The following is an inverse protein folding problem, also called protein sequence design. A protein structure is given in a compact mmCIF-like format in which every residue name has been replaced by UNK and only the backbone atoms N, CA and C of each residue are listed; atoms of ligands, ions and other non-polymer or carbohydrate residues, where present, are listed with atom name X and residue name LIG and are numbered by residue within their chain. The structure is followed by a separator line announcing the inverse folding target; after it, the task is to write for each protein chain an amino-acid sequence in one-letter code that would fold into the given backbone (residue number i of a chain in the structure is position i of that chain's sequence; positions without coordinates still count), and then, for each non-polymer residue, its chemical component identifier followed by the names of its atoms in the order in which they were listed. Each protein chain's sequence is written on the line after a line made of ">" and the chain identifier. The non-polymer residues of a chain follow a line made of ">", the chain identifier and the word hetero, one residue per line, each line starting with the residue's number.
data_IF_070383176244
#
_entry.id   IF_070383176244
#
_cell.length_a   1.000
_cell.length_b   1.000
_cell.length_c   1.000
_cell.angle_alpha   90.00
_cell.angle_beta   90.00
_cell.angle_gamma   90.00
#
_symmetry.space_group_name_H-M   'P 1'
#
loop_
_entity.id
_entity.type
_entity.pdbx_description
1 polymer ?
#
# COMPACT_ATOMS: atom_id res chain seq x y z
N UNK A 1 14.11 37.11 -19.75
CA UNK A 1 15.62 37.38 -18.90
C UNK A 1 15.01 37.47 -17.60
N UNK A 2 15.71 36.29 -16.93
CA UNK A 2 15.53 36.40 -15.62
C UNK A 2 16.22 37.92 -15.09
N UNK A 3 15.40 38.45 -14.13
CA UNK A 3 16.34 39.69 -13.64
C UNK A 3 17.11 39.11 -12.15
N UNK A 4 18.07 39.07 -12.46
CA UNK A 4 18.65 38.21 -11.18
C UNK A 4 18.58 39.64 -9.85
N UNK A 5 18.12 40.45 -10.16
CA UNK A 5 17.90 41.45 -8.94
C UNK A 5 16.86 41.37 -8.30
N UNK A 6 15.58 40.36 -8.98
CA UNK A 6 14.46 40.11 -8.15
C UNK A 6 14.70 38.91 -7.34
N UNK A 7 15.66 38.10 -7.16
CA UNK A 7 15.78 36.69 -6.76
C UNK A 7 14.96 35.90 -7.38
N UNK A 8 14.49 35.85 -8.63
CA UNK A 8 13.90 34.77 -9.26
C UNK A 8 14.77 34.12 -10.36
N UNK A 9 15.46 32.57 -9.96
CA UNK A 9 16.31 31.89 -10.58
C UNK A 9 15.34 31.55 -11.90
N UNK A 10 16.07 31.57 -13.15
CA UNK A 10 15.93 31.28 -14.62
C UNK A 10 15.28 29.74 -14.31
N UNK A 11 14.01 29.47 -15.37
CA UNK A 11 13.17 28.44 -15.23
C UNK A 11 14.20 26.87 -15.46
N UNK A 12 15.39 26.94 -16.73
CA UNK A 12 16.33 26.06 -17.22
C UNK A 12 16.61 25.43 -15.66
N UNK A 13 17.25 26.26 -14.70
CA UNK A 13 17.46 25.53 -13.60
C UNK A 13 16.66 25.20 -12.26
N UNK A 14 15.18 25.80 -12.57
CA UNK A 14 14.72 24.86 -11.81
C UNK A 14 13.94 23.34 -12.32
N UNK A 15 14.03 23.42 -14.11
CA UNK A 15 13.94 22.44 -14.67
C UNK A 15 15.36 21.01 -14.45
N UNK A 16 16.74 21.84 -14.54
CA UNK A 16 17.52 20.68 -13.64
C UNK A 16 17.28 20.41 -12.44
N UNK A 17 17.21 21.20 -11.61
CA UNK A 17 16.70 20.61 -10.00
C UNK A 17 15.60 19.65 -9.77
N UNK A 18 14.70 19.68 -10.88
CA UNK A 18 13.24 18.48 -10.97
C UNK A 18 13.39 17.12 -11.44
N UNK A 19 14.53 17.34 -12.29
CA UNK A 19 15.44 16.19 -12.51
C UNK A 19 15.98 15.22 -11.71
N UNK A 20 16.79 15.92 -10.55
CA UNK A 20 17.29 15.46 -9.65
C UNK A 20 16.63 15.07 -8.66
N UNK A 21 15.16 15.75 -8.46
CA UNK A 21 14.52 15.64 -7.40
C UNK A 21 13.74 14.49 -7.49
N UNK A 22 12.94 14.54 -8.55
CA UNK A 22 12.53 13.23 -9.07
C UNK A 22 12.70 12.00 -8.57
N UNK A 23 13.59 11.26 -9.11
CA UNK A 23 14.54 9.77 -8.97
C UNK A 23 15.01 9.84 -6.87
N UNK A 24 14.96 10.76 -6.58
CA UNK A 24 15.22 10.77 -5.39
C UNK A 24 13.96 10.69 -4.44
N UNK A 25 12.99 11.37 -4.77
CA UNK A 25 11.60 10.88 -4.61
C UNK A 25 10.52 9.39 -4.51
N UNK A 26 11.38 9.07 -6.00
CA UNK A 26 10.74 8.20 -6.20
C UNK A 26 11.37 6.63 -5.70
N UNK A 27 12.98 7.08 -5.30
CA UNK A 27 13.25 5.90 -4.37
C UNK A 27 12.83 5.99 -3.02
N UNK A 28 12.70 7.44 -2.60
CA UNK A 28 12.27 7.27 -1.15
C UNK A 28 10.52 6.71 -0.86
N UNK A 29 10.09 7.29 -1.94
CA UNK A 29 8.72 6.59 -2.05
C UNK A 29 8.53 4.70 -1.96
N UNK A 30 9.72 4.10 -2.78
CA UNK A 30 9.99 2.95 -3.03
C UNK A 30 10.32 2.22 -1.32
N UNK A 31 11.30 2.88 -0.72
CA UNK A 31 12.20 2.70 0.43
C UNK A 31 10.46 2.90 1.62
N UNK A 32 9.60 3.75 1.47
CA UNK A 32 8.83 3.96 2.52
C UNK A 32 7.45 2.91 2.37
N UNK A 33 7.40 2.12 1.23
CA UNK A 33 6.65 1.21 0.65
C UNK A 33 5.32 2.00 0.05
N UNK A 34 5.59 3.15 -0.32
CA UNK A 34 5.02 4.07 -0.76
C UNK A 34 3.13 3.82 -1.72
N UNK A 35 4.32 2.80 -2.34
CA UNK A 35 3.82 1.99 -4.01
C UNK A 35 3.43 0.92 -3.36
N UNK A 36 3.49 0.50 -2.91
CA UNK A 36 2.95 -1.20 -2.42
C UNK A 36 1.21 -0.89 -1.87
N UNK A 37 0.41 -1.44 -2.70
CA UNK A 37 -0.99 -1.23 -2.52
C UNK A 37 -1.29 -2.28 -1.10
N UNK A 38 -1.83 -1.45 -0.13
CA UNK A 38 -2.12 -1.94 1.42
C UNK A 38 -3.64 -2.27 1.75
N UNK A 39 -4.73 -3.08 1.27
CA UNK A 39 -6.02 -2.61 1.37
C UNK A 39 -6.24 -2.29 2.70
N UNK A 40 -5.78 -3.37 4.12
CA UNK A 40 -6.52 -3.05 5.01
C UNK A 40 -5.27 -1.96 5.71
N UNK A 41 -4.37 -1.23 5.52
CA UNK A 41 -3.09 -0.10 6.14
C UNK A 41 -3.93 0.91 6.44
N UNK A 42 -4.16 1.50 7.59
CA UNK A 42 -4.51 2.52 8.36
C UNK A 42 -3.93 3.34 7.91
N UNK A 43 -5.24 4.84 7.68
CA UNK A 43 -4.82 5.90 6.99
C UNK A 43 -3.09 6.74 7.69
N UNK A 44 -3.50 6.42 8.80
CA UNK A 44 -2.29 7.39 9.81
C UNK A 44 -0.72 6.92 9.65
N UNK A 45 -0.92 5.26 8.99
CA UNK A 45 0.45 4.97 9.05
C UNK A 45 0.84 5.32 7.74
N UNK A 46 -0.19 5.59 6.80
CA UNK A 46 0.18 6.11 5.76
C UNK A 46 0.58 7.70 5.25
N UNK A 47 0.49 8.12 5.80
CA UNK A 47 0.12 9.64 6.03
C UNK A 47 1.58 9.67 6.96
N UNK A 48 1.99 8.59 8.27
CA UNK A 48 3.51 8.98 9.01
C UNK A 48 4.55 8.59 7.98
N UNK A 49 4.17 7.40 6.91
CA UNK A 49 5.37 7.35 5.71
C UNK A 49 5.51 8.39 5.00
N UNK A 50 4.37 9.01 4.14
CA UNK A 50 4.06 10.08 3.69
C UNK A 50 5.15 11.27 4.89
N UNK A 51 4.86 11.90 5.60
CA UNK A 51 5.75 12.57 6.24
C UNK A 51 7.18 12.12 6.60
N UNK A 52 7.61 11.06 6.93
CA UNK A 52 9.14 10.31 6.90
C UNK A 52 9.88 10.85 5.12
N UNK A 53 9.09 10.16 4.01
CA UNK A 53 9.68 10.34 3.06
C UNK A 53 9.98 11.84 2.81
N UNK A 54 9.34 12.80 3.04
CA UNK A 54 9.28 13.94 2.66
C UNK A 54 10.29 14.95 3.85
N UNK A 55 10.69 14.48 5.01
CA UNK A 55 11.25 15.33 6.04
C UNK A 55 12.46 14.87 5.45
N UNK A 56 12.87 12.91 4.94
CA UNK A 56 13.96 12.78 4.57
C UNK A 56 14.33 13.41 2.83
N UNK A 57 13.39 13.63 2.51
CA UNK A 57 13.68 14.91 0.83
C UNK A 57 14.13 15.94 1.43
N UNK A 58 13.64 16.09 2.30
CA UNK A 58 14.03 18.04 2.64
C UNK A 58 15.48 18.05 3.76
N UNK A 59 15.62 17.08 4.10
CA UNK A 59 17.13 17.01 4.82
C UNK A 59 17.95 16.88 3.74
N UNK A 60 17.79 15.81 2.68
CA UNK A 60 18.58 15.51 1.26
C UNK A 60 19.22 16.79 0.77
N UNK A 61 17.85 16.89 0.41
CA UNK A 61 17.46 18.14 -0.77
C UNK A 61 18.74 20.00 -0.02
N UNK A 62 17.88 19.52 0.97
CA UNK A 62 18.93 21.08 2.59
C UNK A 62 20.55 21.04 1.98
N UNK A 63 20.77 19.21 2.31
CA UNK A 63 22.24 19.17 2.37
C UNK A 63 22.81 18.98 0.46
N UNK A 64 22.12 19.38 -0.12
CA UNK A 64 22.79 19.36 -1.26
C UNK A 64 23.11 20.63 -1.73
N UNK A 65 21.79 21.74 -0.93
CA UNK A 65 21.99 23.50 -1.02
C UNK A 65 23.28 23.63 -0.41
N UNK A 66 23.36 23.41 0.88
CA UNK A 66 24.48 23.71 2.16
C UNK A 66 25.73 23.03 0.84
N UNK A 67 26.08 22.31 0.54
CA UNK A 67 27.36 21.87 -0.16
C UNK A 67 27.39 22.38 -1.39
N UNK A 68 26.43 22.68 -1.81
CA UNK A 68 26.34 23.36 -3.75
C UNK A 68 26.56 25.18 -3.00
N UNK A 69 27.01 25.59 -1.97
CA UNK A 69 26.40 27.16 -1.75
C UNK A 69 28.02 27.65 -2.04
N UNK A 70 29.27 27.18 -2.86
CA UNK A 70 29.57 27.76 -3.91
C UNK A 70 28.99 28.07 -5.34
N UNK A 71 27.75 27.54 -5.51
CA UNK A 71 27.48 27.82 -6.62
C UNK A 71 26.30 29.19 -6.61
N UNK A 72 26.50 30.26 -7.39
CA UNK A 72 25.36 31.19 -6.97
C UNK A 72 23.93 31.19 -6.86
N UNK A 73 23.85 29.76 -7.95
CA UNK A 73 22.43 29.67 -8.18
C UNK A 73 21.45 28.94 -6.89
N UNK A 74 22.76 28.27 -6.36
CA UNK A 74 22.52 27.21 -5.12
C UNK A 74 21.68 27.86 -3.98
N UNK A 75 22.99 28.94 -4.02
CA UNK A 75 23.10 30.09 -3.00
C UNK A 75 21.19 30.63 -2.47
N UNK A 76 20.98 31.30 -4.24
CA UNK A 76 19.93 32.07 -4.21
C UNK A 76 18.76 31.41 -3.98
N UNK A 77 18.98 29.84 -3.71
CA UNK A 77 17.58 29.41 -3.76
C UNK A 77 16.97 29.55 -2.41
N UNK A 78 15.57 29.74 -2.90
CA UNK A 78 14.85 30.56 -1.43
C UNK A 78 14.11 29.35 -0.38
N UNK A 79 14.57 29.78 0.91
CA UNK A 79 14.04 28.63 1.92
C UNK A 79 12.36 28.26 1.77
N UNK A 80 12.05 29.60 1.85
CA UNK A 80 9.94 29.43 1.26
C UNK A 80 9.98 28.99 0.24
N UNK A 81 10.32 28.57 -0.60
CA UNK A 81 10.09 27.96 -1.89
C UNK A 81 10.24 26.33 -1.23
N UNK A 82 11.28 25.69 -0.59
CA UNK A 82 11.69 25.13 -0.02
C UNK A 82 10.11 24.36 1.14
N UNK A 83 10.06 25.52 2.03
CA UNK A 83 8.94 25.14 2.98
C UNK A 83 7.64 25.24 1.86
N UNK A 84 7.26 25.84 0.80
CA UNK A 84 6.13 25.83 0.14
C UNK A 84 6.22 24.52 -0.88
N UNK A 85 6.91 23.92 -1.37
CA UNK A 85 7.25 22.78 -1.51
C UNK A 85 6.84 21.35 -0.83
N UNK A 86 7.45 22.07 -0.10
CA UNK A 86 7.67 20.50 1.23
C UNK A 86 6.12 20.66 1.46
N UNK A 87 5.20 21.52 2.15
CA UNK A 87 4.00 21.62 2.42
C UNK A 87 3.02 21.43 1.54
N UNK A 88 3.35 21.79 0.18
CA UNK A 88 1.90 21.33 -0.70
C UNK A 88 2.34 20.18 -1.48
N UNK A 89 3.46 19.42 -1.37
CA UNK A 89 3.87 17.82 -1.84
C UNK A 89 3.36 17.28 -0.73
N UNK A 90 3.59 17.20 0.68
CA UNK A 90 2.54 16.54 1.83
C UNK A 90 1.17 16.71 1.60
N UNK A 91 0.70 18.07 1.42
CA UNK A 91 -0.86 17.74 1.17
C UNK A 91 -1.34 16.98 0.17
N UNK A 92 -0.21 17.57 -1.38
CA UNK A 92 -0.99 17.17 -2.25
C UNK A 92 -0.99 15.33 -2.58
N UNK A 93 -0.16 14.85 -1.78
CA UNK A 93 -0.12 13.44 -1.77
C UNK A 93 -1.01 12.97 -0.91
N UNK A 94 -1.13 13.86 0.30
CA UNK A 94 -2.15 13.27 1.37
C UNK A 94 -3.67 12.90 0.61
N UNK A 95 -4.34 14.20 -0.05
CA UNK A 95 -4.94 14.53 -0.98
C UNK A 95 -5.50 13.55 -1.85
N UNK A 96 -4.67 13.05 -2.54
CA UNK A 96 -4.26 12.30 -4.13
C UNK A 96 -4.99 10.86 -2.69
N UNK A 97 -4.03 10.38 -2.27
CA UNK A 97 -3.89 9.59 -2.07
C UNK A 97 -5.27 8.57 -1.25
N UNK A 98 -5.93 9.71 -0.44
CA UNK A 98 -7.60 9.47 0.27
C UNK A 98 -8.05 9.80 -0.70
N UNK A 99 -8.10 10.32 -1.87
CA UNK A 99 -9.41 10.42 -3.17
C UNK A 99 -9.07 8.91 -3.60
N UNK A 100 -7.93 8.74 -4.04
CA UNK A 100 -7.64 7.03 -4.85
C UNK A 100 -8.41 5.93 -3.77
N UNK A 101 -8.11 5.87 -2.51
CA UNK A 101 -8.72 5.02 -1.66
C UNK A 101 -10.15 5.18 -1.51
N UNK A 102 -10.60 6.15 -1.34
CA UNK A 102 -12.27 6.06 -1.22
C UNK A 102 -13.01 5.52 -2.61
N UNK A 103 -12.59 6.17 -4.09
CA UNK A 103 -12.90 5.38 -4.77
C UNK A 103 -12.54 4.52 -5.18
N UNK A 104 -11.81 3.67 -4.70
CA UNK A 104 -11.08 2.05 -4.79
C UNK A 104 -12.45 1.27 -3.45
N UNK A 105 -11.95 1.70 -2.50
CA UNK A 105 -13.16 1.06 -1.31
C UNK A 105 -15.02 1.67 -2.12
N UNK A 106 -15.18 2.47 -2.36
CA UNK A 106 -16.51 2.42 -2.96
C UNK A 106 -16.59 1.62 -4.02
N UNK A 107 -16.04 1.30 -5.27
CA UNK A 107 -15.62 0.41 -6.12
C UNK A 107 -15.86 -1.22 -5.65
N UNK A 108 -15.10 -1.55 -4.10
CA UNK A 108 -15.01 -2.98 -3.58
C UNK A 108 -16.47 -2.94 -3.09
N UNK A 109 -16.73 -2.17 -2.22
CA UNK A 109 -17.77 -2.72 -1.82
C UNK A 109 -19.22 -2.55 -2.74
N UNK A 110 -18.74 -2.09 -4.16
CA UNK A 110 -19.93 -2.48 -5.18
C UNK A 110 -19.94 -3.92 -6.03
N UNK A 111 -18.78 -4.65 -5.88
CA UNK A 111 -18.46 -6.26 -5.72
C UNK A 111 -17.27 -5.63 -6.97
N UNK A 112 -16.93 -4.89 -7.32
CA UNK A 112 -15.66 -4.72 -8.63
C UNK A 112 -14.35 -4.67 -7.75
N UNK A 113 -13.46 -5.26 -8.49
CA UNK A 113 -11.90 -5.39 -7.56
C UNK A 113 -11.76 -5.82 -6.85
N UNK A 114 -12.45 -7.35 -6.56
CA UNK A 114 -12.77 -8.29 -5.37
C UNK A 114 -11.59 -8.89 -5.81
N UNK A 115 -10.77 -9.18 -4.88
CA UNK A 115 -10.15 -10.82 -4.20
C UNK A 115 -10.82 -11.62 -3.80
N UNK A 116 -10.48 -12.89 -4.38
CA UNK A 116 -11.03 -14.36 -4.01
C UNK A 116 -9.84 -15.04 -2.96
N UNK A 117 -10.41 -15.52 -1.93
CA UNK A 117 -9.82 -16.07 -1.15
C UNK A 117 -10.22 -17.67 -0.71
N UNK A 118 -9.58 -18.45 -0.67
CA UNK A 118 -9.77 -19.57 -0.17
C UNK A 118 -8.90 -19.94 1.08
N UNK A 119 -9.74 -20.50 2.37
CA UNK A 119 -9.28 -20.51 3.88
C UNK A 119 -8.63 -21.75 3.99
N UNK A 120 -7.65 -22.44 4.57
CA UNK A 120 -7.45 -23.21 4.56
C UNK A 120 -7.29 -23.87 6.03
N UNK A 121 -8.21 -24.70 6.48
CA UNK A 121 -8.45 -25.20 8.08
C UNK A 121 -9.47 -23.96 8.29
N UNK A 122 -10.39 -25.03 9.65
CA UNK A 122 -11.42 -24.60 10.12
C UNK A 122 -11.14 -24.30 11.26
N UNK A 123 -10.72 -22.80 11.76
CA UNK A 123 -10.49 -22.45 13.41
C UNK A 123 -11.11 -21.53 13.75
N UNK A 124 -11.13 -20.95 14.83
CA UNK A 124 -11.37 -19.61 15.53
C UNK A 124 -10.98 -18.38 14.77
N UNK A 125 -9.61 -18.96 14.27
CA UNK A 125 -9.15 -17.95 13.32
C UNK A 125 -9.66 -17.78 11.60
N UNK A 126 -10.38 -19.30 11.71
CA UNK A 126 -11.58 -18.49 10.20
C UNK A 126 -12.42 -18.14 10.11
N UNK A 127 -13.02 -18.56 11.90
CA UNK A 127 -14.28 -17.30 12.07
C UNK A 127 -13.85 -16.29 11.99
N UNK A 128 -12.93 -15.63 13.12
CA UNK A 128 -12.88 -14.18 13.33
C UNK A 128 -12.07 -13.71 11.66
N UNK A 129 -11.85 -14.20 11.22
CA UNK A 129 -11.23 -13.90 9.43
C UNK A 129 -13.06 -13.54 8.66
N UNK A 130 -13.42 -14.92 8.47
CA UNK A 130 -14.44 -14.37 7.93
C UNK A 130 -15.47 -13.24 8.70
N UNK A 131 -15.64 -13.27 10.03
CA UNK A 131 -16.22 -12.00 10.64
C UNK A 131 -15.45 -10.69 10.11
N UNK A 132 -14.76 -10.44 10.01
CA UNK A 132 -13.52 -9.28 8.91
C UNK A 132 -14.12 -9.22 8.64
N UNK A 133 -14.13 -10.20 7.21
CA UNK A 133 -14.22 -10.08 5.76
C UNK A 133 -15.73 -9.39 5.63
N UNK A 134 -16.58 -10.24 5.94
CA UNK A 134 -18.30 -10.15 6.02
C UNK A 134 -18.60 -8.27 6.07
N UNK A 135 -17.71 -7.95 8.02
CA UNK A 135 -18.24 -6.74 8.22
C UNK A 135 -17.51 -5.58 7.81
N UNK A 136 -16.87 -5.79 6.36
CA UNK A 136 -15.52 -4.76 6.09
C UNK A 136 -15.74 -4.97 4.32
N UNK A 137 -16.71 -4.88 3.57
CA UNK A 137 -17.23 -5.28 2.35
C UNK A 137 -16.14 -4.33 1.21
N UNK A 138 -16.17 -3.42 1.83
CA UNK A 138 -14.40 -2.43 1.19
C UNK A 138 -13.35 -2.36 1.43
N UNK A 139 -12.80 -3.85 2.13
CA UNK A 139 -11.51 -4.05 1.42
C UNK A 139 -11.62 -4.75 0.16
N UNK A 140 -12.67 -5.41 -0.53
CA UNK A 140 -12.61 -6.63 -1.75
C UNK A 140 -12.19 -7.49 -1.50
N UNK A 141 -12.73 -8.47 -0.53
CA UNK A 141 -12.30 -9.78 -0.12
C UNK A 141 -13.25 -10.37 -0.05
N UNK A 142 -13.16 -11.92 -1.09
CA UNK A 142 -14.67 -12.59 -0.93
C UNK A 142 -14.07 -13.92 -0.41
N UNK A 143 -14.58 -14.27 0.47
CA UNK A 143 -13.80 -15.82 0.68
C UNK A 143 -15.00 -16.90 -0.04
N UNK A 144 -14.39 -17.64 -1.11
CA UNK A 144 -14.86 -19.29 -1.99
C UNK A 144 -15.55 -20.29 -1.20
N UNK A 145 -14.49 -20.55 0.15
CA UNK A 145 -14.65 -21.86 0.39
C UNK A 145 -13.65 -21.87 1.70
N UNK A 146 -13.79 -22.81 2.62
CA UNK A 146 -13.04 -23.52 3.26
C UNK A 146 -12.21 -24.75 3.20
N UNK A 147 -11.50 -25.13 3.21
CA UNK A 147 -10.76 -26.89 2.65
C UNK A 147 -10.36 -27.13 4.26
N UNK A 148 -10.88 -28.07 4.92
CA UNK A 148 -10.53 -28.43 6.13
C UNK A 148 -10.65 -30.16 6.29
N UNK A 149 -9.90 -30.51 7.07
CA UNK A 149 -9.97 -32.38 6.81
C UNK A 149 -10.52 -33.08 8.03
N UNK A 150 -11.04 -31.91 8.67
CA UNK A 150 -11.78 -32.27 10.22
C UNK A 150 -13.22 -31.76 9.79
N UNK A 151 -13.62 -31.15 9.23
CA UNK A 151 -15.19 -30.87 9.02
C UNK A 151 -15.99 -31.76 8.23
N UNK A 152 -16.81 -31.77 8.18
CA UNK A 152 -17.85 -32.51 6.55
C UNK A 152 -18.08 -31.68 5.95
N UNK A 153 -17.95 -32.24 4.37
CA UNK A 153 -18.66 -31.06 3.49
C UNK A 153 -19.62 -30.79 3.44
N UNK A 154 -19.92 -29.32 3.20
CA UNK A 154 -21.22 -28.72 3.05
C UNK A 154 -20.80 -28.25 4.40
N UNK A 155 -20.10 -28.35 5.66
CA UNK A 155 -20.64 -27.30 6.90
C UNK A 155 -20.08 -25.89 6.82
N UNK A 156 -21.36 -25.12 7.12
CA UNK A 156 -21.57 -23.62 6.85
C UNK A 156 -21.33 -22.90 8.30
N UNK A 157 -20.34 -21.82 7.44
CA UNK A 157 -20.75 -20.52 8.81
C UNK A 157 -20.31 -19.36 8.25
N UNK A 158 -21.87 -18.72 8.55
CA UNK A 158 -22.09 -17.51 7.86
C UNK A 158 -22.24 -17.30 6.25
N UNK A 159 -22.52 -18.31 5.77
CA UNK A 159 -22.54 -18.61 4.15
C UNK A 159 -21.86 -19.30 3.45
N UNK A 160 -20.65 -19.42 4.16
CA UNK A 160 -19.11 -19.65 3.76
C UNK A 160 -19.42 -21.42 4.20
N UNK A 161 -19.13 -22.26 3.02
CA UNK A 161 -19.13 -23.56 3.22
C UNK A 161 -17.70 -24.23 3.35
N UNK A 162 -17.43 -25.65 3.88
CA UNK A 162 -16.53 -26.40 3.80
C UNK A 162 -16.52 -26.80 2.62
N UNK A 163 -15.63 -26.54 1.41
CA UNK A 163 -15.61 -26.99 0.16
C UNK A 163 -14.82 -28.61 -0.17
N UNK A 164 -14.26 -28.80 0.43
CA UNK A 164 -13.47 -30.07 0.18
C UNK A 164 -12.18 -30.24 1.58
N UNK A 165 -11.34 -30.59 0.99
CA UNK A 165 -10.25 -31.20 1.82
C UNK A 165 -8.91 -30.49 1.55
N UNK A 166 -7.89 -30.45 2.44
CA UNK A 166 -6.60 -29.92 1.97
C UNK A 166 -5.68 -30.57 0.59
N UNK A 167 -6.15 -31.57 0.44
CA UNK A 167 -5.54 -32.40 -0.88
C UNK A 167 -6.28 -31.69 -1.89
N UNK A 168 -7.47 -31.07 -2.07
CA UNK A 168 -8.18 -30.24 -2.94
C UNK A 168 -7.51 -29.05 -3.46
N UNK A 169 -6.77 -28.57 -2.33
CA UNK A 169 -5.86 -26.92 -2.61
C UNK A 169 -5.27 -27.02 -4.27
N UNK A 170 -4.42 -27.91 -4.18
CA UNK A 170 -4.09 -27.92 -5.93
C UNK A 170 -4.56 -28.01 -6.61
N UNK A 171 -5.74 -28.64 -7.22
CA UNK A 171 -6.80 -28.91 -8.34
C UNK A 171 -7.69 -27.61 -8.52
N UNK A 172 -7.68 -26.76 -7.26
CA UNK A 172 -8.03 -25.48 -7.32
C UNK A 172 -7.82 -24.57 -7.29
N UNK A 173 -6.59 -24.75 -7.25
CA UNK A 173 -5.26 -23.44 -7.50
C UNK A 173 -5.15 -23.54 -9.12
N UNK A 174 -4.87 -24.42 -9.77
CA UNK A 174 -4.32 -25.26 -11.01
C UNK A 174 -5.68 -24.57 -11.68
N UNK A 175 -6.96 -24.21 -11.22
CA UNK A 175 -8.12 -23.45 -11.82
C UNK A 175 -8.15 -21.75 -12.20
N UNK A 176 -7.33 -21.21 -11.32
CA UNK A 176 -6.87 -19.96 -11.80
C UNK A 176 -8.08 -19.35 -11.26
N UNK A 177 -8.50 -19.19 -10.29
CA UNK A 177 -9.57 -18.50 -9.94
C UNK A 177 -9.22 -17.78 -8.63
N UNK A 178 -8.49 -18.25 -7.92
CA UNK A 178 -7.78 -17.50 -6.47
C UNK A 178 -6.62 -16.54 -6.68
N UNK A 179 -6.72 -15.39 -5.81
CA UNK A 179 -6.10 -14.40 -5.53
C UNK A 179 -5.11 -14.40 -4.58
N UNK A 180 -5.41 -15.07 -3.19
CA UNK A 180 -5.06 -15.34 -2.20
C UNK A 180 -5.44 -16.94 -1.35
N UNK A 181 -4.14 -17.00 -0.57
CA UNK A 181 -4.78 -18.43 0.48
C UNK A 181 -4.67 -18.03 1.58
N UNK A 182 -6.14 -18.08 2.94
CA UNK A 182 -5.67 -17.35 3.75
C UNK A 182 -5.35 -18.92 4.43
N UNK A 183 -4.28 -19.02 5.48
CA UNK A 183 -3.51 -20.66 6.34
C UNK A 183 -4.40 -20.23 7.67
N UNK A 184 -5.50 -20.65 7.70
CA UNK A 184 -6.24 -20.39 9.42
C UNK A 184 -6.48 -21.88 9.88
N UNK A 185 -4.90 -22.42 10.38
CA UNK A 185 -4.92 -23.80 10.98
C UNK A 185 -4.56 -23.24 11.93
N UNK A 186 -4.95 -24.34 13.53
CA UNK A 186 -4.66 -24.33 14.68
C UNK A 186 -2.94 -24.36 14.25
N UNK A 187 -2.24 -24.07 15.32
CA UNK A 187 -0.82 -24.46 15.80
C UNK A 187 -0.45 -25.46 15.86
N UNK A 188 -1.64 -26.76 15.96
CA UNK A 188 -1.17 -28.15 16.30
C UNK A 188 -1.11 -28.76 14.98
N UNK A 189 -2.03 -28.27 14.23
CA UNK A 189 -1.50 -28.78 12.62
C UNK A 189 -0.75 -28.39 11.64
N UNK A 190 0.18 -27.24 11.85
CA UNK A 190 0.98 -26.57 11.36
C UNK A 190 2.25 -27.33 10.59
N UNK A 191 2.41 -28.45 11.55
CA UNK A 191 3.18 -29.83 10.96
C UNK A 191 2.71 -30.42 10.15
N UNK A 192 1.64 -30.41 9.44
CA UNK A 192 1.36 -30.91 8.19
C UNK A 192 1.32 -30.24 6.93
N UNK A 193 2.13 -28.74 7.09
CA UNK A 193 2.10 -27.86 6.06
C UNK A 193 2.84 -28.53 4.93
N UNK A 194 4.26 -29.01 5.45
CA UNK A 194 5.48 -29.56 4.94
C UNK A 194 5.03 -30.59 3.51
N UNK A 195 3.97 -30.75 3.44
CA UNK A 195 3.74 -32.29 2.61
C UNK A 195 2.75 -31.64 1.79
N UNK A 196 1.95 -30.53 1.24
CA UNK A 196 1.30 -29.89 0.35
C UNK A 196 2.67 -29.16 -0.48
#
# INVERSE_FOLDING_TARGET
>A
GADPEAGILPTWFYMRVLVVIIPVYLLLYTVFHLFTPKRVQGRRQEFANICKANIIGLFLFGTILYLGRKNPYLREFSARLMAGFFLTNITAETLERNLIRTVLRSMRAKGYNQKHIILVGYSRAAEGYIDRVLANPEWGYRVRGILDDHKPWGYDYRGIKVIGTMKDLKPILDMNRLDEIAITLSLKEYGGLEQI
#
